data_IF_126027930818
#
_entry.id   IF_126027930818
#
_cell.length_a   1.000
_cell.length_b   1.000
_cell.length_c   1.000
_cell.angle_alpha   90.00
_cell.angle_beta   90.00
_cell.angle_gamma   90.00
#
_symmetry.space_group_name_H-M   'P 1'
#
loop_
_entity.id
_entity.type
_entity.pdbx_description
1 polymer ?
#
# COMPACT_ATOMS: atom_id res chain seq x y z
N UNK A 1 -7.40 -18.02 -0.22
CA UNK A 1 -8.29 -16.75 -0.94
C UNK A 1 -8.26 -15.52 0.00
N UNK A 2 -6.84 -15.01 -0.45
CA UNK A 2 -6.40 -13.77 0.13
C UNK A 2 -6.36 -12.55 -0.67
N UNK A 3 -6.82 -13.11 -1.69
CA UNK A 3 -6.96 -11.91 -2.64
C UNK A 3 -7.78 -10.13 -2.13
N UNK A 4 -7.20 -9.14 -1.72
CA UNK A 4 -8.40 -8.21 -1.02
C UNK A 4 -8.16 -8.17 0.49
N UNK A 5 -6.95 -8.96 1.10
CA UNK A 5 -6.54 -8.52 2.34
C UNK A 5 -5.45 -7.76 2.31
N UNK A 6 -5.15 -7.58 3.65
CA UNK A 6 -4.37 -6.14 4.22
C UNK A 6 -2.78 -6.23 3.82
N UNK A 7 -2.13 -6.05 2.94
CA UNK A 7 -0.31 -6.38 3.55
C UNK A 7 -0.10 -5.38 4.27
N UNK A 8 0.42 -5.16 5.65
CA UNK A 8 1.17 -4.63 6.69
C UNK A 8 2.25 -4.85 7.11
N UNK A 9 3.11 -4.03 7.23
CA UNK A 9 3.94 -3.52 7.54
C UNK A 9 4.26 -2.14 8.48
N UNK A 10 5.27 -2.67 9.55
CA UNK A 10 5.08 -1.65 10.92
C UNK A 10 3.79 -1.29 11.75
N UNK A 11 3.21 -1.97 11.20
CA UNK A 11 1.77 -2.16 12.31
C UNK A 11 0.68 -1.08 11.09
N UNK A 12 1.34 -0.48 9.74
CA UNK A 12 0.44 -0.20 9.01
C UNK A 12 -0.25 -0.62 7.64
N UNK A 13 -1.19 -0.64 7.19
CA UNK A 13 -1.60 -1.43 6.10
C UNK A 13 -0.82 -0.66 4.68
N UNK A 14 0.05 -1.15 4.28
CA UNK A 14 0.57 -0.89 2.92
C UNK A 14 0.38 -1.21 1.77
N UNK A 15 -0.30 -2.05 1.23
CA UNK A 15 -0.92 -2.66 0.13
C UNK A 15 -2.30 -3.19 0.26
N UNK A 16 -2.72 -3.79 -0.56
CA UNK A 16 -4.35 -4.62 -0.65
C UNK A 16 -3.50 -6.17 -1.63
N UNK A 17 -3.24 -7.35 -1.26
CA UNK A 17 -3.11 -8.18 -1.97
C UNK A 17 -4.13 -8.59 -2.82
N UNK A 18 -3.45 -8.69 -3.78
CA UNK A 18 -3.95 -8.81 -5.27
C UNK A 18 -4.04 -10.28 -5.97
N UNK A 19 -2.63 -10.67 -6.03
CA UNK A 19 -2.36 -11.87 -6.64
C UNK A 19 -1.08 -12.18 -5.75
N UNK A 20 -1.19 -13.77 -5.35
CA UNK A 20 0.06 -14.95 -4.92
C UNK A 20 0.34 -15.69 -6.19
N UNK A 21 1.40 -15.55 -7.15
CA UNK A 21 2.05 -16.60 -7.63
C UNK A 21 1.95 -17.88 -7.00
N UNK A 22 1.67 -19.05 -7.97
CA UNK A 22 1.89 -20.62 -6.83
C UNK A 22 3.03 -21.10 -6.24
N UNK A 23 3.69 -20.15 -6.80
CA UNK A 23 5.25 -20.84 -6.63
C UNK A 23 5.55 -19.43 -5.28
N UNK A 24 6.17 -20.23 -4.36
CA UNK A 24 6.33 -19.11 -3.38
C UNK A 24 8.18 -18.66 -3.07
N UNK A 25 8.56 -18.83 -4.49
CA UNK A 25 9.62 -17.85 -4.74
C UNK A 25 9.97 -16.84 -5.79
N UNK A 26 8.59 -16.06 -5.99
CA UNK A 26 8.64 -14.81 -6.73
C UNK A 26 7.42 -14.12 -5.85
N UNK A 27 7.68 -12.86 -6.15
CA UNK A 27 6.69 -11.69 -5.19
C UNK A 27 5.88 -11.43 -4.77
N UNK A 28 5.00 -12.06 -3.86
CA UNK A 28 3.53 -12.03 -4.16
C UNK A 28 2.84 -9.98 -4.82
N UNK A 29 2.18 -10.30 -5.03
CA UNK A 29 1.52 -9.21 -6.12
C UNK A 29 0.40 -8.00 -4.92
N UNK A 30 1.42 -6.57 -4.49
CA UNK A 30 0.10 -6.28 -3.78
C UNK A 30 0.28 -4.85 -4.37
N UNK A 31 -0.90 -4.64 -4.61
CA UNK A 31 -1.36 -3.31 -5.02
C UNK A 31 -1.14 -1.54 -3.78
N UNK A 32 -0.01 -0.72 -3.74
CA UNK A 32 0.56 -0.49 -2.99
C UNK A 32 -0.45 0.57 -2.31
N UNK A 33 -1.02 0.99 -1.68
CA UNK A 33 -2.23 1.97 -1.15
C UNK A 33 -1.53 3.27 -1.12
N UNK A 34 -0.70 3.64 -1.22
CA UNK A 34 0.14 4.90 -1.11
C UNK A 34 -0.79 5.95 -2.83
N UNK A 35 -0.46 4.85 -3.65
CA UNK A 35 -1.01 5.91 -4.64
C UNK A 35 -2.52 6.70 -5.16
N UNK A 36 -3.69 5.80 -3.89
CA UNK A 36 -5.17 5.78 -3.87
C UNK A 36 -5.06 6.46 -2.67
N UNK A 37 -4.18 6.98 -1.67
CA UNK A 37 -4.67 7.63 -0.43
C UNK A 37 -5.38 9.18 -0.39
N UNK A 38 -5.19 9.66 -1.58
CA UNK A 38 -5.99 11.40 -1.82
C UNK A 38 -7.53 10.52 -2.35
N UNK A 39 -7.61 9.49 -3.03
CA UNK A 39 -9.00 9.19 -3.37
C UNK A 39 -9.65 8.25 -2.34
N UNK A 40 -9.03 7.41 -1.59
CA UNK A 40 -9.67 7.18 -0.40
C UNK A 40 -10.45 8.09 0.58
N UNK A 41 -9.53 9.26 0.90
CA UNK A 41 -9.41 10.50 1.37
C UNK A 41 -10.87 10.75 1.37
N UNK A 42 -11.40 11.10 0.02
CA UNK A 42 -12.40 11.77 -0.73
C UNK A 42 -13.66 10.89 -0.53
N UNK A 43 -13.31 9.79 -0.43
CA UNK A 43 -14.75 8.71 -0.41
C UNK A 43 -14.46 8.47 1.48
N UNK A 44 -14.01 8.66 1.85
CA UNK A 44 -13.99 8.43 3.73
C UNK A 44 -14.57 9.82 3.77
N UNK A 45 -14.24 11.41 3.45
CA UNK A 45 -14.86 12.22 3.72
C UNK A 45 -13.59 12.82 4.63
N UNK A 46 -12.10 12.60 4.73
CA UNK A 46 -11.04 13.37 5.36
C UNK A 46 -10.99 14.66 5.09
N UNK A 47 -11.35 15.44 5.36
CA UNK A 47 -10.53 16.96 5.38
C UNK A 47 -9.63 17.76 5.49
N UNK A 48 -8.74 18.30 4.82
CA UNK A 48 -8.58 18.33 3.66
C UNK A 48 -8.23 16.67 2.79
N UNK A 49 -8.45 16.49 1.73
CA UNK A 49 -7.58 14.81 1.37
C UNK A 49 -6.19 14.99 1.08
N UNK A 50 -5.20 13.80 1.50
CA UNK A 50 -4.12 14.17 1.24
C UNK A 50 -3.52 14.77 -0.25
N UNK A 51 -2.84 15.38 -0.33
CA UNK A 51 -2.26 15.22 -1.97
C UNK A 51 -1.65 14.17 -2.53
N UNK A 52 -1.79 14.32 -3.88
CA UNK A 52 -1.52 13.10 -4.85
C UNK A 52 -0.07 12.71 -4.73
N UNK A 53 0.48 11.83 -4.50
CA UNK A 53 2.00 11.08 -4.51
C UNK A 53 2.64 11.76 -5.34
N UNK A 54 3.51 12.39 -5.58
CA UNK A 54 4.73 13.36 -6.28
C UNK A 54 5.85 13.00 -6.11
N UNK A 55 6.23 11.52 -4.80
CA UNK A 55 7.41 11.46 -4.43
C UNK A 55 7.89 10.00 -4.78
N UNK A 56 8.85 9.35 -5.31
CA UNK A 56 9.34 7.79 -5.29
C UNK A 56 8.94 7.02 -4.23
N UNK A 57 7.32 5.98 -4.29
CA UNK A 57 6.87 5.45 -3.44
C UNK A 57 8.03 4.47 -2.61
N UNK A 58 9.12 4.02 -3.03
CA UNK A 58 10.04 3.37 -2.26
C UNK A 58 10.91 3.96 -1.48
N UNK A 59 11.26 5.48 -1.63
CA UNK A 59 12.05 6.31 -0.43
C UNK A 59 10.51 6.91 0.06
N UNK A 60 9.54 7.06 -0.11
CA UNK A 60 8.75 7.14 1.00
C UNK A 60 8.16 6.21 1.73
N UNK A 61 8.18 5.05 1.12
CA UNK A 61 8.13 3.41 2.19
C UNK A 61 8.95 3.71 3.12
N UNK A 62 10.54 4.20 2.67
CA UNK A 62 12.01 3.53 3.58
C UNK A 62 11.89 4.72 4.64
N UNK A 63 11.32 6.05 4.52
CA UNK A 63 11.58 7.06 5.13
C UNK A 63 10.48 6.48 6.34
N UNK A 64 8.99 6.79 5.99
CA UNK A 64 8.48 6.47 6.88
C UNK A 64 8.63 4.63 7.63
N UNK A 65 9.67 3.64 7.59
CA UNK A 65 9.77 2.67 8.00
C UNK A 65 8.98 1.54 8.09
N UNK A 66 8.58 1.78 6.48
CA UNK A 66 7.14 0.58 6.15
C UNK A 66 7.58 -0.34 5.03
N UNK A 67 8.69 -0.11 4.57
CA UNK A 67 9.52 -1.34 3.85
C UNK A 67 9.54 -2.79 4.31
N UNK A 68 8.51 -3.67 4.43
CA UNK A 68 8.96 -4.79 4.52
C UNK A 68 9.71 -5.41 4.13
N UNK A 69 10.57 -6.03 5.29
CA UNK A 69 12.00 -6.79 4.96
C UNK A 69 11.79 -8.36 4.99
#
# INVERSE_FOLDING_TARGET
GDSGGPFVCGGKVVGVMVSAKRYQLAPTAALVIYFYLSWIDEIVGSSPPRPAPTQNVFEFLNEQGLLCT
#
